data_IF_724925767853
#
_entry.id   IF_724925767853
#
_cell.length_a   1.000
_cell.length_b   1.000
_cell.length_c   1.000
_cell.angle_alpha   90.00
_cell.angle_beta   90.00
_cell.angle_gamma   90.00
#
_symmetry.space_group_name_H-M   'P 1'
#
loop_
_entity.id
_entity.type
_entity.pdbx_description
1 polymer ?
#
# COMPACT_ATOMS: atom_id res chain seq x y z
N UNK A 1 -12.93 6.46 -4.86
CA UNK A 1 -11.95 6.91 -3.90
C UNK A 1 -10.48 6.13 -3.62
N UNK A 2 -11.48 4.88 -3.05
CA UNK A 2 -10.72 3.60 -3.01
C UNK A 2 -9.04 3.60 -4.01
N UNK A 3 -9.26 3.75 -5.27
CA UNK A 3 -8.22 3.68 -6.02
C UNK A 3 -7.32 4.25 -5.59
N UNK A 4 -7.08 6.07 -5.37
CA UNK A 4 -6.61 6.76 -4.87
C UNK A 4 -5.65 6.87 -3.71
N UNK A 5 -6.08 5.73 -2.57
CA UNK A 5 -5.17 5.62 -1.48
C UNK A 5 -3.81 4.62 -2.19
N UNK A 6 -4.14 3.67 -2.95
CA UNK A 6 -3.03 2.74 -3.72
C UNK A 6 -1.75 3.80 -4.51
N UNK A 7 -2.11 4.74 -4.85
CA UNK A 7 -1.28 5.94 -5.53
C UNK A 7 -0.31 6.31 -4.68
N UNK A 8 -0.93 6.99 -3.49
CA UNK A 8 0.15 7.08 -2.28
C UNK A 8 1.45 6.58 -1.91
N UNK A 9 1.13 4.79 -2.48
CA UNK A 9 2.49 3.91 -2.62
C UNK A 9 3.43 4.37 -3.13
N UNK A 10 3.00 5.12 -5.06
CA UNK A 10 3.56 5.51 -6.44
C UNK A 10 4.98 5.87 -5.93
N UNK A 11 5.38 6.87 -4.97
CA UNK A 11 6.62 7.18 -4.32
C UNK A 11 7.42 6.41 -4.22
N UNK A 12 6.72 5.41 -3.30
CA UNK A 12 7.63 4.20 -2.56
C UNK A 12 8.14 3.45 -3.43
N UNK A 13 7.29 3.21 -4.30
CA UNK A 13 7.33 2.08 -5.24
C UNK A 13 8.44 2.78 -6.49
N UNK A 14 8.80 3.80 -6.45
CA UNK A 14 10.16 4.16 -7.63
C UNK A 14 10.96 3.74 -7.85
N UNK A 15 11.88 3.16 -6.30
CA UNK A 15 12.58 2.34 -6.09
C UNK A 15 12.98 1.06 -7.61
N UNK A 16 11.79 0.71 -7.51
CA UNK A 16 11.86 -0.83 -8.71
C UNK A 16 11.52 -0.16 -9.72
N UNK A 17 11.10 0.87 -9.90
CA UNK A 17 10.95 1.65 -11.68
C UNK A 17 12.41 1.76 -12.39
N UNK A 18 13.77 1.46 -11.36
CA UNK A 18 14.97 2.20 -11.79
C UNK A 18 15.37 1.82 -13.06
N UNK A 19 15.07 0.44 -13.30
CA UNK A 19 15.59 -0.48 -14.31
C UNK A 19 14.79 0.46 -15.45
N UNK A 20 13.96 0.87 -15.48
CA UNK A 20 12.85 1.09 -16.80
C UNK A 20 13.64 2.77 -17.22
N UNK A 21 14.09 2.44 -18.76
CA UNK A 21 14.66 3.36 -19.80
C UNK A 21 13.71 4.05 -20.82
N UNK A 22 12.68 2.99 -21.16
CA UNK A 22 11.70 3.88 -21.83
C UNK A 22 10.32 3.89 -21.74
N UNK A 23 9.36 4.68 -22.18
CA UNK A 23 8.24 5.17 -21.74
C UNK A 23 7.26 3.57 -22.32
N UNK A 24 8.18 3.05 -23.33
CA UNK A 24 7.21 1.59 -23.87
C UNK A 24 7.30 0.63 -22.66
N UNK A 25 8.69 0.51 -21.86
CA UNK A 25 8.84 -0.15 -21.00
C UNK A 25 7.93 -0.34 -19.61
N UNK A 26 7.58 1.19 -19.66
CA UNK A 26 7.10 1.77 -18.31
C UNK A 26 5.56 1.38 -18.54
N UNK A 27 4.90 1.26 -19.65
CA UNK A 27 3.40 0.96 -19.62
C UNK A 27 3.03 -0.42 -19.68
N UNK A 28 4.54 -0.95 -20.67
CA UNK A 28 4.17 -2.70 -20.59
C UNK A 28 4.35 -3.42 -19.24
N UNK A 29 5.16 -3.31 -18.69
CA UNK A 29 5.63 -3.54 -17.01
C UNK A 29 4.45 -3.09 -16.15
N UNK A 30 3.99 -2.26 -16.79
CA UNK A 30 3.11 -1.91 -15.39
C UNK A 30 1.01 -2.49 -16.00
N UNK A 31 1.08 -2.73 -17.42
CA UNK A 31 -0.07 -3.17 -17.67
C UNK A 31 0.63 -5.14 -17.18
N UNK A 32 1.66 -5.32 -17.11
CA UNK A 32 1.56 -6.81 -17.91
C UNK A 32 1.38 -7.41 -15.67
N UNK A 33 2.23 -6.63 -15.12
CA UNK A 33 2.33 -6.20 -13.55
C UNK A 33 0.90 -6.50 -13.25
N UNK A 34 -0.01 -5.16 -13.64
CA UNK A 34 -1.59 -5.78 -13.16
C UNK A 34 -1.90 -6.68 -13.60
N UNK A 35 -2.55 -6.90 -14.53
CA UNK A 35 -3.05 -8.17 -15.05
C UNK A 35 -2.37 -9.29 -14.27
N UNK A 36 -1.23 -9.92 -14.23
CA UNK A 36 -0.47 -11.09 -13.50
C UNK A 36 -0.92 -10.86 -12.33
N UNK A 37 -1.08 -9.35 -11.46
CA UNK A 37 -1.48 -9.28 -10.17
C UNK A 37 -3.45 -9.67 -9.99
N UNK A 38 -3.69 -8.59 -10.83
CA UNK A 38 -5.63 -8.98 -10.92
C UNK A 38 -5.98 -10.11 -11.05
N UNK A 39 -5.23 -11.24 -11.93
CA UNK A 39 -5.78 -12.40 -12.23
C UNK A 39 -6.33 -13.47 -11.30
N UNK A 40 -5.31 -13.49 -10.23
CA UNK A 40 -5.78 -13.95 -8.89
C UNK A 40 -6.79 -13.47 -8.21
N UNK A 41 -6.37 -12.31 -7.94
CA UNK A 41 -7.81 -11.85 -7.34
C UNK A 41 -8.92 -11.96 -7.73
N UNK A 42 -9.06 -12.04 -9.04
CA UNK A 42 -10.74 -12.23 -9.84
C UNK A 42 -10.79 -13.44 -9.58
N UNK A 43 -10.36 -14.51 -9.78
CA UNK A 43 -10.61 -15.79 -9.48
C UNK A 43 -10.93 -16.19 -8.36
N UNK A 44 -10.15 -15.39 -7.15
CA UNK A 44 -10.71 -15.92 -5.71
C UNK A 44 -11.65 -14.91 -5.68
N UNK A 45 -12.27 -13.99 -6.50
CA UNK A 45 -13.44 -13.59 -5.57
C UNK A 45 -14.68 -13.93 -6.43
N UNK A 46 -14.41 -14.47 -8.06
CA UNK A 46 -15.61 -15.10 -8.57
C UNK A 46 -16.00 -16.65 -7.45
N UNK A 47 -15.19 -17.01 -6.80
CA UNK A 47 -15.26 -18.33 -5.74
C UNK A 47 -16.21 -17.76 -4.43
N UNK A 48 -16.23 -16.46 -4.03
CA UNK A 48 -17.04 -15.66 -3.27
C UNK A 48 -18.75 -17.21 -3.55
N UNK A 49 -19.48 -16.63 -4.89
CA UNK A 49 -20.41 -17.43 -5.04
C UNK A 49 -20.79 -17.93 -4.09
N UNK A 50 -19.80 -19.22 -4.32
CA UNK A 50 -20.13 -20.75 -3.48
C UNK A 50 -19.75 -20.58 -1.88
N UNK A 51 -19.80 -19.26 -1.19
CA UNK A 51 -20.14 -18.99 0.32
C UNK A 51 -21.24 -17.91 0.04
N UNK A 52 -21.61 -17.19 -0.67
CA UNK A 52 -23.00 -16.44 -0.91
C UNK A 52 -24.04 -16.96 -0.34
N UNK A 53 -24.99 -16.04 0.78
CA UNK A 53 -24.53 -14.28 0.94
C UNK A 53 -23.72 -14.55 1.97
N UNK A 54 -23.32 -15.63 2.69
CA UNK A 54 -23.11 -15.43 4.14
C UNK A 54 -20.99 -14.59 4.08
N UNK A 55 -20.69 -15.14 2.75
CA UNK A 55 -19.54 -14.11 2.81
C UNK A 55 -19.47 -12.95 3.08
N UNK A 56 -20.88 -12.31 2.66
CA UNK A 56 -20.64 -10.54 2.80
C UNK A 56 -20.52 -10.46 4.18
N UNK A 57 -21.30 -10.96 5.12
CA UNK A 57 -21.15 -10.55 6.62
C UNK A 57 -20.25 -10.97 7.29
N UNK A 58 -18.88 -11.54 6.43
CA UNK A 58 -17.25 -11.64 6.77
C UNK A 58 -16.51 -10.64 6.92
N UNK A 59 -16.11 -10.16 8.03
CA UNK A 59 -14.63 -9.13 8.48
C UNK A 59 -13.87 -9.04 7.43
N UNK A 60 -13.93 -10.11 6.81
CA UNK A 60 -12.13 -11.24 6.20
C UNK A 60 -12.66 -12.39 5.57
N UNK A 61 -13.37 -11.88 4.63
CA UNK A 61 -14.29 -13.04 4.05
C UNK A 61 -12.68 -13.90 3.15
N UNK A 62 -12.16 -13.17 2.39
CA UNK A 62 -10.61 -14.31 2.14
C UNK A 62 -10.63 -15.57 2.83
N UNK A 63 -10.08 -15.26 4.01
CA UNK A 63 -9.93 -16.11 5.30
C UNK A 63 -11.15 -16.70 5.59
N UNK A 64 -12.33 -16.36 5.51
CA UNK A 64 -13.35 -16.99 6.01
C UNK A 64 -13.55 -18.32 5.12
N UNK A 65 -13.30 -17.89 3.32
CA UNK A 65 -13.34 -18.67 2.25
C UNK A 65 -12.51 -20.22 2.37
N UNK A 66 -11.13 -19.80 2.79
CA UNK A 66 -9.82 -20.93 2.45
C UNK A 66 -10.16 -21.57 4.27
N UNK A 67 -10.82 -20.81 5.35
CA UNK A 67 -10.80 -21.62 6.48
C UNK A 67 -12.40 -22.79 5.96
N UNK A 68 -13.41 -22.76 5.32
CA UNK A 68 -14.28 -23.21 5.15
C UNK A 68 -14.44 -24.43 3.93
N UNK A 69 -13.57 -23.96 2.52
CA UNK A 69 -13.60 -24.69 1.68
C UNK A 69 -12.39 -24.88 0.89
N UNK A 70 -11.53 -24.92 2.15
CA UNK A 70 -10.26 -25.63 1.31
C UNK A 70 -9.13 -26.31 2.65
N UNK A 71 -8.14 -26.56 1.93
CA UNK A 71 -7.55 -28.06 2.99
C UNK A 71 -6.92 -26.90 4.34
N UNK A 72 -6.46 -27.83 5.16
CA UNK A 72 -5.73 -27.07 6.59
C UNK A 72 -4.19 -26.58 6.01
N UNK A 73 -3.63 -27.25 4.91
CA UNK A 73 -2.67 -26.76 4.20
C UNK A 73 -2.76 -25.39 3.93
N UNK A 74 -3.29 -25.56 3.02
CA UNK A 74 -3.85 -24.24 1.83
C UNK A 74 -4.15 -22.90 3.21
N UNK A 75 -4.71 -24.02 4.05
CA UNK A 75 -5.04 -22.25 5.11
C UNK A 75 -3.76 -21.83 5.78
N UNK A 76 -2.64 -22.94 6.15
CA UNK A 76 -1.46 -22.56 7.10
C UNK A 76 -0.92 -21.63 5.90
N UNK A 77 -0.62 -22.24 4.90
CA UNK A 77 -0.14 -21.63 3.55
C UNK A 77 -0.18 -19.65 3.25
N UNK A 78 -1.81 -19.52 3.49
CA UNK A 78 -2.26 -18.16 3.15
C UNK A 78 -2.33 -17.65 4.57
N UNK A 79 -2.20 -17.81 5.50
CA UNK A 79 -2.13 -17.57 6.94
C UNK A 79 -0.68 -16.31 7.60
N UNK A 80 0.38 -17.70 6.57
CA UNK A 80 1.86 -17.39 6.58
C UNK A 80 2.24 -16.26 5.65
N UNK A 81 1.39 -16.64 4.64
CA UNK A 81 1.52 -15.61 3.15
C UNK A 81 0.91 -14.23 3.81
N UNK A 82 -0.42 -14.44 4.61
CA UNK A 82 -1.22 -13.56 5.11
C UNK A 82 -0.38 -12.16 6.17
N UNK A 83 -0.11 -13.37 6.86
CA UNK A 83 0.77 -12.77 8.11
C UNK A 83 2.15 -12.05 8.12
N UNK A 84 2.98 -12.62 6.89
CA UNK A 84 4.17 -12.10 6.06
C UNK A 84 3.60 -10.82 5.65
N UNK A 85 2.86 -10.75 4.26
CA UNK A 85 2.69 -9.59 3.97
C UNK A 85 2.14 -8.51 4.58
N UNK A 86 1.32 -8.45 5.98
CA UNK A 86 1.34 -7.55 7.07
C UNK A 86 2.17 -6.84 7.89
N UNK A 87 3.07 -8.02 8.28
CA UNK A 87 4.13 -7.74 9.20
C UNK A 87 5.28 -6.86 8.19
N UNK A 88 5.57 -7.12 6.98
CA UNK A 88 6.18 -6.81 6.00
C UNK A 88 6.03 -5.55 5.90
N UNK A 89 4.74 -4.98 5.18
CA UNK A 89 3.76 -3.82 4.97
C UNK A 89 4.45 -3.20 6.33
N UNK A 90 3.68 -3.43 7.43
CA UNK A 90 3.31 -2.31 8.83
C UNK A 90 4.72 -2.30 9.39
N UNK A 91 6.10 -2.90 9.50
CA UNK A 91 7.69 -2.76 9.16
C UNK A 91 7.91 -1.18 8.35
N UNK A 92 7.77 -2.11 7.28
CA UNK A 92 8.00 -0.76 5.98
C UNK A 92 7.28 0.52 6.24
N UNK A 93 6.11 0.60 6.52
CA UNK A 93 5.79 1.72 6.84
C UNK A 93 6.13 2.53 8.63
N UNK A 94 6.23 1.86 9.16
CA UNK A 94 7.38 2.40 10.77
C UNK A 94 8.59 2.99 9.84
N UNK A 95 9.44 2.16 9.55
CA UNK A 95 10.57 2.58 8.57
C UNK A 95 10.69 4.20 8.00
N UNK A 96 9.67 3.79 6.66
CA UNK A 96 9.14 4.73 6.31
C UNK A 96 8.97 6.71 6.88
N UNK A 97 8.57 5.91 7.97
CA UNK A 97 8.04 7.45 9.37
C UNK A 97 9.49 7.64 9.49
N UNK A 98 10.13 6.65 10.68
CA UNK A 98 11.36 7.26 10.97
C UNK A 98 12.19 7.96 9.45
N UNK A 99 12.43 7.38 8.87
CA UNK A 99 13.43 7.95 7.79
C UNK A 99 12.73 9.64 7.19
N UNK A 100 11.17 9.34 7.04
CA UNK A 100 10.74 10.81 7.28
C UNK A 100 11.27 11.84 8.10
N UNK A 101 11.16 11.58 9.38
CA UNK A 101 11.73 12.37 10.62
C UNK A 101 12.99 12.46 10.58
N UNK A 102 13.84 11.61 10.20
CA UNK A 102 15.43 12.04 9.90
C UNK A 102 15.59 12.84 9.27
N UNK A 103 14.57 12.74 7.81
CA UNK A 103 14.97 13.78 6.91
C UNK A 103 14.53 15.24 7.21
N UNK A 104 13.67 15.50 8.00
CA UNK A 104 13.48 17.08 8.46
C UNK A 104 14.41 16.93 9.61
N UNK A 105 15.02 16.12 10.22
CA UNK A 105 16.14 16.71 11.82
C UNK A 105 16.93 17.01 11.40
N UNK A 106 17.56 15.93 10.37
CA UNK A 106 18.91 16.51 9.81
C UNK A 106 19.08 16.87 8.24
N UNK A 107 18.30 17.75 7.65
CA UNK A 107 18.64 17.89 6.03
C UNK A 107 19.83 17.22 5.57
N UNK A 108 20.81 17.85 6.18
CA UNK A 108 22.42 17.45 5.55
C UNK A 108 23.10 16.24 5.97
N UNK A 109 22.50 15.28 6.64
CA UNK A 109 22.70 13.33 7.19
C UNK A 109 23.59 13.61 7.65
N UNK A 110 24.06 14.67 8.57
CA UNK A 110 25.43 14.10 9.83
C UNK A 110 24.72 14.01 10.94
N UNK A 111 22.88 13.80 11.46
CA UNK A 111 22.92 13.58 12.69
C UNK A 111 21.55 12.51 12.52
N UNK A 112 22.08 11.24 12.56
CA UNK A 112 20.83 10.11 12.80
C UNK A 112 20.06 9.97 14.24
N UNK A 113 18.72 9.46 13.91
CA UNK A 113 18.50 9.35 15.57
C UNK A 113 18.73 7.99 16.31
N UNK A 114 18.74 8.41 17.32
CA UNK A 114 19.40 7.77 18.13
C UNK A 114 18.55 6.10 18.33
N UNK A 115 19.09 4.86 18.28
CA UNK A 115 18.41 3.59 17.90
C UNK A 115 17.24 3.63 19.32
N UNK A 116 17.46 4.06 19.82
CA UNK A 116 16.55 4.39 21.34
C UNK A 116 15.42 5.25 20.94
N UNK A 117 15.33 6.34 20.33
CA UNK A 117 14.11 6.87 19.22
C UNK A 117 13.25 6.29 18.59
N UNK A 118 14.56 5.51 17.40
CA UNK A 118 13.83 4.89 16.56
C UNK A 118 13.13 3.48 17.32
N UNK A 119 13.33 2.97 18.18
CA UNK A 119 12.50 1.80 18.74
C UNK A 119 11.37 2.62 19.40
N UNK A 120 11.18 3.90 19.93
CA UNK A 120 10.03 4.39 20.77
C UNK A 120 9.13 5.19 19.44
N UNK A 121 9.52 5.33 18.51
CA UNK A 121 8.88 5.96 17.34
C UNK A 121 7.70 4.69 16.68
N UNK A 122 8.84 3.48 16.37
CA UNK A 122 8.34 2.34 16.13
C UNK A 122 7.21 1.53 17.16
N UNK A 123 7.43 1.57 18.47
CA UNK A 123 6.89 0.97 19.30
C UNK A 123 5.61 2.04 19.35
N UNK A 124 5.23 3.86 19.47
CA UNK A 124 4.44 4.77 19.26
C UNK A 124 3.50 4.24 18.66
N UNK A 125 3.99 4.05 16.81
CA UNK A 125 3.06 3.66 15.61
C UNK A 125 2.61 2.59 15.76
N UNK A 126 2.79 1.73 16.11
CA UNK A 126 2.27 0.28 16.55
C UNK A 126 1.36 0.58 17.00
N UNK A 127 1.72 0.78 18.64
CA UNK A 127 0.71 1.41 19.63
C UNK A 127 -1.02 1.56 18.93
N UNK A 128 -0.17 2.91 18.80
CA UNK A 128 -1.17 4.00 17.51
C UNK A 128 -2.15 3.36 16.33
N UNK A 129 -1.53 2.25 15.80
CA UNK A 129 -1.94 1.27 15.02
C UNK A 129 -2.89 0.18 15.76
N UNK A 130 -2.37 -0.72 16.98
CA UNK A 130 -3.49 -1.52 17.45
C UNK A 130 -4.50 -0.84 18.27
N UNK A 131 -4.77 0.66 19.04
CA UNK A 131 -5.32 1.44 19.27
C UNK A 131 -6.73 1.40 18.62
N UNK A 132 -6.41 1.51 16.96
CA UNK A 132 -6.91 2.24 16.12
C UNK A 132 -7.51 1.11 15.50
N UNK A 133 -7.16 0.31 15.42
CA UNK A 133 -7.27 -1.35 15.20
C UNK A 133 -8.96 -1.99 15.88
N UNK A 134 -8.43 -1.61 17.14
CA UNK A 134 -9.94 -1.70 18.56
C UNK A 134 -11.15 -1.39 17.42
N UNK A 135 -11.24 -0.30 16.88
CA UNK A 135 -12.79 0.25 15.78
C UNK A 135 -12.86 -0.83 14.96
N UNK A 136 -12.40 -2.24 14.25
CA UNK A 136 -12.34 -2.79 13.65
C UNK A 136 -12.74 -2.90 12.35
N UNK A 137 -12.02 -3.71 11.36
CA UNK A 137 -11.69 -3.98 10.07
C UNK A 137 -12.66 -3.32 8.56
N UNK A 138 -13.50 -3.53 9.31
CA UNK A 138 -14.29 -3.16 8.22
C UNK A 138 -14.73 -1.31 8.76
N UNK A 139 -14.93 -1.00 10.08
CA UNK A 139 -14.82 0.43 9.84
C UNK A 139 -13.57 0.87 9.57
N UNK A 140 -12.39 0.42 9.92
CA UNK A 140 -11.24 1.21 9.41
C UNK A 140 -11.32 0.93 8.21
N UNK A 141 -11.62 0.15 7.39
CA UNK A 141 -11.35 0.25 5.43
C UNK A 141 -12.36 0.87 4.96
N UNK A 142 -13.50 1.19 5.83
CA UNK A 142 -14.64 1.87 5.22
C UNK A 142 -14.04 3.60 5.10
N UNK A 143 -13.89 4.21 6.57
CA UNK A 143 -13.91 5.59 6.79
C UNK A 143 -12.13 5.81 6.52
N UNK A 144 -10.94 5.21 7.38
CA UNK A 144 -9.67 5.41 7.20
C UNK A 144 -9.57 5.29 5.64
N UNK A 145 -9.59 4.34 4.98
CA UNK A 145 -8.87 4.43 3.55
C UNK A 145 -9.90 5.39 2.80
N UNK A 146 -11.13 6.02 2.92
CA UNK A 146 -11.76 7.13 2.37
C UNK A 146 -11.06 8.66 2.37
N UNK A 147 -10.51 8.63 4.04
CA UNK A 147 -10.16 9.43 4.30
C UNK A 147 -8.66 10.17 4.06
N UNK A 148 -7.94 8.82 4.34
CA UNK A 148 -6.57 9.15 3.21
C UNK A 148 -6.32 9.19 1.97
N UNK A 149 -7.59 8.35 1.07
CA UNK A 149 -7.75 8.81 -0.46
C UNK A 149 -7.77 10.45 -0.52
N UNK A 150 -8.81 10.98 0.12
CA UNK A 150 -9.09 12.74 -0.17
C UNK A 150 -7.44 13.05 0.41
N UNK A 151 -6.94 13.01 1.80
CA UNK A 151 -5.56 12.98 1.79
C UNK A 151 -4.72 13.65 1.14
N UNK A 152 -4.20 12.30 0.25
CA UNK A 152 -3.44 12.35 -0.53
C UNK A 152 -3.65 12.62 -1.73
N UNK A 153 -5.08 12.38 -2.15
CA UNK A 153 -5.41 13.00 -3.44
C UNK A 153 -5.22 14.47 -3.92
N UNK A 154 -5.45 15.07 -2.49
CA UNK A 154 -5.39 16.63 -2.41
C UNK A 154 -3.76 17.19 -2.07
N UNK A 155 -3.00 16.25 -1.49
CA UNK A 155 -1.69 16.48 -1.37
C UNK A 155 -0.46 15.81 -2.07
N UNK A 156 -0.77 15.26 -3.11
CA UNK A 156 0.13 14.49 -3.97
C UNK A 156 -0.90 14.01 -5.16
N UNK A 157 -1.83 13.33 -5.27
CA UNK A 157 -2.14 12.88 -6.44
C UNK A 157 -2.75 14.29 -7.60
N UNK A 158 -3.30 15.56 -6.96
CA UNK A 158 -3.74 16.84 -7.89
C UNK A 158 -2.50 17.25 -8.14
N UNK A 159 -1.57 17.66 -7.49
CA UNK A 159 -0.35 18.41 -8.04
C UNK A 159 0.31 17.88 -8.53
N UNK A 160 1.04 16.47 -8.99
CA UNK A 160 0.99 15.67 -9.86
C UNK A 160 0.48 15.70 -11.08
N UNK A 161 -0.79 15.49 -11.53
CA UNK A 161 -1.57 15.57 -12.33
C UNK A 161 -1.87 16.96 -13.21
N UNK A 162 -1.42 17.96 -12.44
CA UNK A 162 -1.40 18.96 -12.87
C UNK A 162 -0.21 19.88 -13.06
N UNK A 163 0.25 20.22 -12.05
CA UNK A 163 2.01 20.89 -11.81
C UNK A 163 2.98 20.26 -12.60
N UNK A 164 3.36 18.73 -12.33
CA UNK A 164 3.91 17.81 -12.71
C UNK A 164 3.79 17.61 -14.08
N UNK A 165 2.27 17.33 -14.55
CA UNK A 165 2.35 17.48 -16.02
C UNK A 165 2.43 18.31 -16.81
N UNK A 166 2.36 19.61 -16.51
CA UNK A 166 2.71 20.99 -17.27
C UNK A 166 4.21 20.86 -17.07
N UNK A 167 5.16 20.43 -15.70
CA UNK A 167 6.83 20.36 -16.30
C UNK A 167 7.04 19.65 -16.77
N UNK A 168 6.88 18.15 -16.98
CA UNK A 168 7.05 17.08 -17.88
C UNK A 168 7.21 18.11 -19.75
N UNK A 169 6.27 18.59 -19.56
CA UNK A 169 5.72 19.03 -21.47
C UNK A 169 6.02 20.11 -21.03
N UNK A 170 6.77 20.88 -20.64
CA UNK A 170 7.69 22.32 -20.61
C UNK A 170 8.70 21.77 -20.89
N UNK A 171 9.82 20.38 -20.01
CA UNK A 171 10.47 20.59 -20.13
C UNK A 171 11.21 20.00 -21.46
N UNK A 172 9.94 19.25 -22.16
CA UNK A 172 10.31 18.60 -23.16
C UNK A 172 10.60 19.55 -24.28
N UNK A 173 9.83 20.93 -24.33
CA UNK A 173 9.69 21.51 -25.24
C UNK A 173 11.21 22.70 -25.53
N UNK A 174 12.14 22.33 -24.15
CA UNK A 174 13.61 23.39 -24.51
C UNK A 174 14.40 22.72 -24.70
N UNK A 175 14.06 20.98 -24.69
CA UNK A 175 15.63 20.22 -25.70
C UNK A 175 14.90 19.85 -26.91
N UNK A 176 14.66 21.07 -27.19
CA UNK A 176 14.20 20.63 -28.91
C UNK A 176 14.56 22.04 -29.78
#
# INVERSE_FOLDING_TARGET
>A
LYAMYNLALAPVLLFSTRAIQTRREALLAGIITGVVVMVPAVLFHISYAAGYPEVLEQPVPNYWMISKYTTPLLLGIFLVALLGTLVETGAGLVQGIIERIEAVISPSGDKSLSQRAKAAIGVATLMLGALTGSLGIVALVAKGYSALSVGFALVYIIPICTLGVVKVIKARSETT
#
